data_IF_081472785671
#
_entry.id   IF_081472785671
#
_cell.length_a   1.000
_cell.length_b   1.000
_cell.length_c   1.000
_cell.angle_alpha   90.00
_cell.angle_beta   90.00
_cell.angle_gamma   90.00
#
_symmetry.space_group_name_H-M   'P 1'
#
loop_
_entity.id
_entity.type
_entity.pdbx_description
1 polymer ?
#
# COMPACT_ATOMS: atom_id res chain seq x y z
N UNK A 1 57.61 43.58 27.28
CA UNK A 1 56.99 42.76 28.20
C UNK A 1 56.03 42.27 28.13
N UNK A 2 55.89 41.20 27.30
CA UNK A 2 54.99 40.81 26.53
C UNK A 2 53.92 41.39 25.70
N UNK A 3 54.24 41.03 24.69
CA UNK A 3 53.68 40.68 23.41
C UNK A 3 52.32 39.12 23.52
N UNK A 4 51.23 39.83 24.21
CA UNK A 4 49.82 38.98 24.22
C UNK A 4 49.43 38.62 22.45
N UNK A 5 50.12 37.49 22.40
CA UNK A 5 49.63 36.71 21.01
C UNK A 5 48.79 35.79 21.59
N UNK A 6 47.19 36.30 22.05
CA UNK A 6 45.93 35.56 22.43
C UNK A 6 45.43 35.81 20.87
N UNK A 7 45.17 36.07 20.17
CA UNK A 7 44.30 36.39 18.82
C UNK A 7 44.30 35.50 18.06
N UNK A 8 44.80 34.27 17.75
CA UNK A 8 45.13 33.31 16.63
C UNK A 8 44.39 32.18 16.44
N UNK A 9 45.02 31.75 17.72
CA UNK A 9 44.54 30.06 18.66
C UNK A 9 43.22 29.79 19.32
N UNK A 10 42.94 30.65 20.15
CA UNK A 10 41.84 30.42 20.39
C UNK A 10 40.59 30.58 19.97
N UNK A 11 40.60 31.46 19.07
CA UNK A 11 39.71 31.89 18.16
C UNK A 11 39.18 30.46 16.90
N UNK A 12 40.37 29.34 16.60
CA UNK A 12 40.01 28.59 16.32
C UNK A 12 39.13 27.41 16.73
N UNK A 13 39.56 27.19 17.88
CA UNK A 13 39.79 26.53 18.67
C UNK A 13 37.66 26.58 18.83
N UNK A 14 37.48 28.18 19.24
CA UNK A 14 36.58 28.17 19.73
C UNK A 14 35.22 27.98 18.44
N UNK A 15 35.33 28.62 17.38
CA UNK A 15 35.03 27.95 16.00
C UNK A 15 34.97 26.71 15.75
N UNK A 16 35.68 25.49 15.71
CA UNK A 16 35.58 24.23 15.70
C UNK A 16 34.47 23.65 16.57
N UNK A 17 34.75 24.44 17.95
CA UNK A 17 33.19 23.80 19.06
C UNK A 17 32.01 24.25 18.30
N UNK A 18 32.18 25.78 18.22
CA UNK A 18 30.60 26.05 17.86
C UNK A 18 29.90 25.20 16.22
N UNK A 19 31.20 25.23 15.31
CA UNK A 19 30.66 24.33 14.15
C UNK A 19 30.78 22.80 14.38
N UNK A 20 31.01 22.14 15.40
CA UNK A 20 30.23 20.25 15.51
C UNK A 20 29.16 20.65 16.49
N UNK A 21 29.28 21.87 17.19
CA UNK A 21 27.40 21.77 17.90
C UNK A 21 26.30 22.24 16.60
N UNK A 22 26.59 22.71 15.73
CA UNK A 22 25.58 22.97 14.52
C UNK A 22 25.47 21.81 13.66
N UNK A 23 26.39 21.02 13.46
CA UNK A 23 26.54 19.36 12.94
C UNK A 23 25.56 18.43 13.51
N UNK A 24 24.83 18.60 14.91
CA UNK A 24 24.28 17.62 15.25
C UNK A 24 23.02 17.79 14.58
N UNK A 25 22.08 18.28 14.23
CA UNK A 25 20.87 18.40 14.17
C UNK A 25 20.19 17.62 12.77
N UNK A 26 21.20 16.80 11.71
CA UNK A 26 20.42 16.71 10.57
C UNK A 26 19.96 14.82 10.77
N UNK A 27 19.70 14.08 11.93
CA UNK A 27 19.56 12.80 12.51
C UNK A 27 18.24 12.53 12.71
N UNK A 28 16.59 13.53 12.84
CA UNK A 28 15.98 13.02 13.24
C UNK A 28 14.80 13.58 12.15
N UNK A 29 14.90 13.59 10.74
CA UNK A 29 13.48 13.87 10.09
C UNK A 29 12.52 12.06 10.64
N UNK A 30 11.67 11.91 11.35
CA UNK A 30 10.77 10.45 11.46
C UNK A 30 9.29 11.48 10.31
N UNK A 31 9.74 10.89 8.98
CA UNK A 31 7.91 11.04 8.73
C UNK A 31 8.17 10.85 6.85
N UNK A 32 8.40 8.70 7.02
CA UNK A 32 7.26 8.75 5.96
C UNK A 32 6.07 9.45 5.90
N UNK A 33 5.54 9.86 4.58
CA UNK A 33 3.93 10.35 5.07
C UNK A 33 3.00 9.61 5.76
N UNK A 34 2.26 10.14 6.10
CA UNK A 34 0.85 9.63 6.71
C UNK A 34 0.15 9.06 5.74
N UNK A 35 -0.53 7.15 5.88
CA UNK A 35 -0.95 6.25 5.14
C UNK A 35 -2.18 6.94 4.33
N UNK A 36 -1.47 6.92 3.29
CA UNK A 36 -2.42 7.63 2.12
C UNK A 36 -3.44 6.73 1.48
N UNK A 37 -5.00 6.02 2.45
CA UNK A 37 -5.85 5.26 2.21
C UNK A 37 -6.99 6.07 1.10
N UNK A 38 -6.84 7.44 0.66
CA UNK A 38 -7.85 8.00 0.28
C UNK A 38 -6.96 8.00 -1.57
N UNK A 39 -5.50 8.61 -1.50
CA UNK A 39 -4.90 7.39 -3.04
C UNK A 39 -4.90 6.38 -3.32
N UNK A 40 -5.26 5.43 -2.65
CA UNK A 40 -5.40 4.03 -3.16
C UNK A 40 -6.91 3.38 -3.82
N UNK A 41 -8.11 4.47 -2.58
CA UNK A 41 -9.41 4.27 -3.25
C UNK A 41 -9.84 4.67 -4.63
N UNK A 42 -8.72 6.30 -4.40
CA UNK A 42 -8.96 6.98 -5.97
C UNK A 42 -8.59 5.91 -6.96
N UNK A 43 -7.31 4.96 -7.07
CA UNK A 43 -6.72 3.97 -8.22
C UNK A 43 -7.75 3.75 -8.40
N UNK A 44 -8.17 2.73 -7.05
CA UNK A 44 -9.32 1.08 -7.38
C UNK A 44 -10.67 2.40 -8.15
N UNK A 45 -11.25 3.08 -7.59
CA UNK A 45 -12.69 3.98 -8.62
C UNK A 45 -12.05 4.42 -10.07
N UNK A 46 -11.03 4.80 -10.11
CA UNK A 46 -10.48 5.05 -11.12
C UNK A 46 -10.31 3.90 -12.77
N UNK A 47 -10.18 2.62 -11.80
CA UNK A 47 -9.88 0.98 -12.64
C UNK A 47 -11.14 0.92 -12.33
N UNK A 48 -12.27 0.50 -11.50
CA UNK A 48 -13.14 -0.20 -11.30
C UNK A 48 -14.83 0.68 -11.82
N UNK A 49 -14.78 2.08 -12.56
CA UNK A 49 -15.27 2.96 -13.29
C UNK A 49 -15.08 2.52 -15.06
N UNK A 50 -13.90 2.12 -15.54
CA UNK A 50 -13.80 1.90 -16.64
C UNK A 50 -14.45 1.05 -17.29
N UNK A 51 -14.86 0.71 -18.33
CA UNK A 51 -16.21 0.21 -19.21
C UNK A 51 -14.80 -1.43 -20.09
N UNK A 52 -13.46 -1.21 -20.05
CA UNK A 52 -12.78 -2.09 -20.45
C UNK A 52 -11.95 -2.61 -19.32
N UNK A 53 -11.43 -4.00 -19.82
CA UNK A 53 -10.43 -4.33 -18.78
C UNK A 53 -8.78 -3.49 -18.88
N UNK A 54 -8.82 -3.20 -17.51
CA UNK A 54 -7.13 -2.37 -17.41
C UNK A 54 -6.79 -2.88 -16.09
N UNK A 55 -5.46 -2.04 -15.67
CA UNK A 55 -4.80 -2.39 -14.46
C UNK A 55 -4.02 -1.07 -14.09
N UNK A 56 -3.78 -0.76 -12.74
CA UNK A 56 -2.81 0.04 -12.20
C UNK A 56 -2.76 -0.29 -10.73
N UNK A 57 -1.49 0.50 -10.39
CA UNK A 57 -0.63 0.16 -9.33
C UNK A 57 -0.99 1.17 -8.46
N UNK A 58 -1.01 1.02 -7.13
CA UNK A 58 -0.61 2.20 -6.14
C UNK A 58 0.30 1.78 -5.18
N UNK A 59 1.28 2.58 -4.95
CA UNK A 59 2.22 2.69 -4.07
C UNK A 59 2.22 2.89 -2.47
N UNK A 60 2.33 2.14 -1.51
CA UNK A 60 1.51 2.10 -0.33
C UNK A 60 2.50 2.27 0.87
N UNK A 61 2.48 3.26 1.67
CA UNK A 61 3.38 3.77 2.57
C UNK A 61 2.61 3.72 3.95
N UNK A 62 2.27 2.23 4.32
CA UNK A 62 2.09 1.41 5.74
C UNK A 62 2.61 0.45 5.88
N UNK A 63 2.48 0.02 7.28
CA UNK A 63 3.01 -0.75 7.73
C UNK A 63 1.50 -2.60 7.77
N UNK A 64 0.55 -1.87 7.69
CA UNK A 64 -0.78 -2.65 7.49
C UNK A 64 -1.50 -2.45 6.38
N UNK A 65 -2.58 -3.43 5.86
CA UNK A 65 -3.52 -3.28 4.78
C UNK A 65 -4.32 -4.20 5.42
N UNK A 66 -5.93 -3.48 5.25
CA UNK A 66 -6.97 -4.25 5.42
C UNK A 66 -7.76 -3.19 4.39
N UNK A 67 -8.09 -4.26 3.15
CA UNK A 67 -8.97 -4.70 2.02
C UNK A 67 -10.18 -5.20 2.27
N UNK A 68 -11.82 -4.51 2.38
CA UNK A 68 -12.56 -5.08 2.12
C UNK A 68 -13.37 -4.64 0.77
N UNK A 69 -14.68 -5.36 0.42
CA UNK A 69 -15.61 -5.25 -0.67
C UNK A 69 -15.49 -3.57 -0.53
N UNK A 70 -16.01 -2.53 0.01
CA UNK A 70 -16.05 -1.18 0.14
C UNK A 70 -15.44 -0.27 0.93
N UNK A 71 -14.10 -0.96 1.06
CA UNK A 71 -13.49 -0.11 1.93
C UNK A 71 -11.65 -0.55 1.64
N UNK A 72 -10.66 0.73 1.69
CA UNK A 72 -9.20 0.51 2.20
C UNK A 72 -8.97 0.83 2.97
N UNK A 73 -8.30 0.08 4.43
CA UNK A 73 -7.46 1.12 5.51
C UNK A 73 -6.19 0.41 5.34
N UNK A 74 -5.33 1.60 5.79
CA UNK A 74 -4.05 1.50 5.88
C UNK A 74 -3.65 1.88 7.31
N UNK A 75 -2.47 1.34 7.96
CA UNK A 75 -2.42 1.44 9.52
C UNK A 75 -0.61 1.39 9.67
N UNK A 76 -0.21 2.13 10.48
CA UNK A 76 1.45 2.72 10.92
C UNK A 76 0.94 2.62 12.48
N UNK A 77 2.30 2.33 12.89
CA UNK A 77 2.30 3.00 14.65
C UNK A 77 2.19 3.92 14.80
N UNK A 78 1.74 4.89 14.06
CA UNK A 78 1.26 6.38 14.31
C UNK A 78 -0.19 6.47 14.44
N UNK A 79 -1.05 5.61 13.47
CA UNK A 79 -2.54 5.90 13.39
C UNK A 79 -2.98 4.71 12.28
N UNK A 80 -4.21 4.95 12.03
CA UNK A 80 -4.95 4.19 10.75
C UNK A 80 -5.47 5.12 9.93
N UNK A 81 -5.86 5.34 8.39
CA UNK A 81 -6.34 5.84 7.50
C UNK A 81 -7.21 4.77 6.80
N UNK A 82 -8.23 5.17 6.89
CA UNK A 82 -9.48 4.38 6.44
C UNK A 82 -10.06 5.92 4.91
N UNK A 83 -10.73 4.99 3.98
CA UNK A 83 -11.16 5.08 3.00
C UNK A 83 -12.55 4.42 2.66
N UNK A 84 -13.54 5.12 1.99
CA UNK A 84 -14.10 4.07 1.03
C UNK A 84 -14.06 3.88 -0.42
N UNK A 85 -14.93 2.93 -0.71
CA UNK A 85 -14.85 2.76 -2.10
C UNK A 85 -15.94 3.04 -3.04
N UNK A 86 -16.05 4.17 -4.14
CA UNK A 86 -17.57 4.35 -4.95
C UNK A 86 -18.04 3.30 -5.86
N UNK A 87 -16.85 2.36 -6.34
CA UNK A 87 -16.75 1.00 -6.81
C UNK A 87 -17.03 0.11 -6.14
N UNK A 88 -18.66 -0.13 -6.98
CA UNK A 88 -19.42 -1.42 -6.84
C UNK A 88 -18.85 -2.22 -6.41
N UNK A 89 -18.57 -3.18 -5.34
CA UNK A 89 -17.83 -4.49 -5.10
C UNK A 89 -16.99 -4.38 -5.40
N UNK A 90 -15.28 -4.49 -4.61
CA UNK A 90 -13.89 -4.91 -5.04
C UNK A 90 -14.09 -6.29 -4.89
N UNK A 91 -12.88 -6.91 -5.02
CA UNK A 91 -12.77 -8.33 -5.00
C UNK A 91 -11.69 -8.46 -3.99
N UNK A 92 -11.25 -8.49 -3.00
CA UNK A 92 -9.94 -8.42 -2.63
C UNK A 92 -8.99 -9.81 -2.65
N UNK A 93 -7.56 -9.39 -3.23
CA UNK A 93 -6.71 -10.27 -3.17
C UNK A 93 -5.52 -10.18 -2.68
N UNK A 94 -6.02 -10.48 -1.08
CA UNK A 94 -4.95 -10.78 -0.12
C UNK A 94 -3.83 -11.55 -0.19
N UNK A 95 -2.64 -11.63 0.76
CA UNK A 95 -1.84 -12.64 0.97
C UNK A 95 -1.65 -13.58 2.16
N UNK A 96 -2.11 -14.67 2.97
CA UNK A 96 -2.58 -14.88 4.09
C UNK A 96 -1.16 -14.59 4.61
N UNK A 97 -1.17 -13.68 5.97
CA UNK A 97 -0.14 -13.77 6.66
C UNK A 97 0.01 -14.68 7.54
N UNK A 98 1.19 -15.29 8.35
CA UNK A 98 1.11 -16.69 9.00
C UNK A 98 -0.03 -16.45 9.95
N UNK A 99 -0.64 -15.64 10.13
CA UNK A 99 -1.62 -15.39 11.74
C UNK A 99 -3.13 -15.41 11.17
N UNK A 100 -3.41 -14.79 9.78
CA UNK A 100 -4.71 -14.73 9.49
C UNK A 100 -5.18 -15.46 8.71
N UNK A 101 -6.76 -16.02 9.09
CA UNK A 101 -7.44 -16.99 8.66
C UNK A 101 -8.39 -16.29 6.91
N UNK A 102 -7.71 -15.68 6.60
CA UNK A 102 -8.54 -15.35 5.17
C UNK A 102 -7.59 -15.14 4.10
N UNK A 103 -7.35 -16.16 3.85
CA UNK A 103 -6.71 -16.92 2.22
C UNK A 103 -7.41 -16.92 0.69
N UNK A 104 -7.06 -15.80 0.24
CA UNK A 104 -7.90 -16.02 -1.26
C UNK A 104 -7.55 -16.68 -1.48
N UNK A 105 -8.21 -16.91 -2.85
CA UNK A 105 -7.87 -18.62 -3.95
C UNK A 105 -6.69 -17.80 -4.57
N UNK A 106 -5.77 -19.26 -4.54
CA UNK A 106 -4.59 -18.67 -5.43
C UNK A 106 -4.90 -18.57 -6.22
N UNK A 107 -6.07 -18.94 -7.53
CA UNK A 107 -6.43 -18.38 -9.43
C UNK A 107 -6.53 -17.09 -9.15
N UNK A 108 -7.18 -16.33 -8.36
CA UNK A 108 -7.66 -15.05 -8.59
C UNK A 108 -6.06 -14.25 -8.16
N UNK A 109 -5.07 -14.81 -7.24
CA UNK A 109 -3.67 -13.97 -7.41
C UNK A 109 -3.12 -14.73 -9.00
N UNK A 110 -3.46 -15.09 -9.16
CA UNK A 110 -2.66 -15.51 -11.00
C UNK A 110 -3.15 -14.80 -11.49
N UNK A 111 -4.66 -14.10 -11.97
CA UNK A 111 -5.47 -13.09 -12.59
C UNK A 111 -4.86 -12.01 -12.13
N UNK A 112 -4.53 -11.50 -10.92
CA UNK A 112 -4.17 -10.38 -10.29
C UNK A 112 -2.98 -10.01 -11.22
N UNK A 113 -2.14 -10.96 -11.02
CA UNK A 113 -0.65 -11.03 -11.52
C UNK A 113 -0.77 -10.94 -13.42
N UNK A 114 -1.71 -11.06 -13.70
CA UNK A 114 -2.13 -11.09 -15.10
C UNK A 114 -1.65 -12.27 -15.77
N UNK A 115 -2.40 -13.20 -15.18
CA UNK A 115 -2.65 -14.82 -15.81
C UNK A 115 -4.29 -14.53 -16.64
N UNK A 116 -4.58 -14.55 -17.90
CA UNK A 116 -5.90 -14.76 -18.62
C UNK A 116 -6.64 -15.47 -17.40
N UNK A 117 -7.86 -15.01 -17.21
CA UNK A 117 -9.27 -15.69 -16.34
C UNK A 117 -9.20 -16.97 -16.64
N UNK A 118 -9.19 -17.67 -18.44
CA UNK A 118 -9.61 -18.70 -19.67
C UNK A 118 -8.59 -19.81 -18.85
N UNK A 119 -7.44 -19.31 -18.41
CA UNK A 119 -6.12 -19.93 -18.09
C UNK A 119 -5.78 -20.43 -16.45
N UNK A 120 -6.23 -19.57 -15.74
CA UNK A 120 -6.85 -19.81 -14.59
C UNK A 120 -8.07 -20.70 -13.43
N UNK A 121 -9.17 -20.55 -14.83
CA UNK A 121 -10.46 -20.92 -14.43
C UNK A 121 -11.36 -21.57 -15.34
N UNK A 122 -11.92 -23.00 -14.87
CA UNK A 122 -12.38 -23.86 -16.43
C UNK A 122 -13.40 -22.95 -17.12
N UNK A 123 -14.50 -21.98 -16.43
CA UNK A 123 -15.31 -21.25 -16.62
C UNK A 123 -15.56 -20.18 -16.36
N UNK A 124 -16.52 -19.07 -16.46
CA UNK A 124 -16.42 -18.11 -15.27
C UNK A 124 -17.50 -18.06 -14.53
N UNK A 125 -18.41 -18.57 -14.51
CA UNK A 125 -18.89 -18.99 -13.06
C UNK A 125 -17.63 -19.45 -11.61
N UNK A 126 -17.11 -20.39 -11.81
CA UNK A 126 -16.24 -21.20 -10.96
C UNK A 126 -15.47 -19.36 -10.81
N UNK A 127 -14.93 -18.53 -11.87
CA UNK A 127 -14.25 -17.32 -11.88
C UNK A 127 -15.19 -16.44 -10.37
N UNK A 128 -16.29 -16.37 -10.86
CA UNK A 128 -17.46 -15.54 -10.03
C UNK A 128 -17.67 -16.47 -8.64
N UNK A 129 -17.58 -17.60 -8.74
CA UNK A 129 -17.78 -17.86 -7.12
C UNK A 129 -16.42 -17.72 -6.49
N UNK A 130 -15.56 -17.53 -7.15
CA UNK A 130 -13.98 -17.61 -6.44
C UNK A 130 -13.77 -15.82 -5.99
N UNK A 131 -14.53 -14.52 -6.55
CA UNK A 131 -14.52 -14.05 -6.52
C UNK A 131 -15.83 -13.86 -5.38
N UNK A 132 -16.98 -13.59 -5.15
CA UNK A 132 -17.82 -13.90 -4.18
C UNK A 132 -17.52 -14.74 -2.96
N UNK A 133 -17.05 -15.99 -2.73
CA UNK A 133 -15.59 -16.03 -1.29
C UNK A 133 -15.04 -15.13 -0.90
N UNK A 134 -13.55 -14.82 -1.90
CA UNK A 134 -13.37 -13.91 -1.62
C UNK A 134 -13.84 -12.33 -0.84
N UNK A 135 -14.96 -11.59 -1.38
CA UNK A 135 -15.65 -11.18 -1.01
C UNK A 135 -16.26 -11.12 0.50
N UNK A 136 -16.67 -12.74 0.86
CA UNK A 136 -17.62 -13.11 1.92
C UNK A 136 -16.26 -13.04 3.06
N UNK A 137 -15.35 -13.61 2.95
CA UNK A 137 -14.15 -13.61 3.82
C UNK A 137 -13.83 -12.46 4.57
N UNK A 138 -13.75 -12.81 5.99
CA UNK A 138 -13.58 -11.59 7.11
C UNK A 138 -12.42 -10.89 6.85
N UNK A 139 -12.34 -9.74 6.43
CA UNK A 139 -11.44 -8.67 6.19
C UNK A 139 -10.44 -8.30 7.25
N UNK A 140 -8.90 -9.26 7.44
CA UNK A 140 -8.38 -8.88 8.66
C UNK A 140 -7.37 -7.84 8.15
N UNK A 141 -6.57 -7.52 9.11
CA UNK A 141 -5.21 -6.53 9.09
C UNK A 141 -4.40 -7.73 7.88
N UNK A 142 -3.41 -7.42 7.41
CA UNK A 142 -2.14 -8.09 6.57
C UNK A 142 -1.59 -7.23 6.65
N UNK A 143 -0.10 -7.65 6.84
CA UNK A 143 1.39 -7.12 6.30
C UNK A 143 1.34 -5.98 5.04
N UNK A 144 1.18 -4.77 4.99
CA UNK A 144 0.90 -3.90 3.75
C UNK A 144 2.12 -4.08 2.58
N UNK A 145 1.98 -4.91 1.48
CA UNK A 145 2.55 -4.88 0.47
C UNK A 145 3.43 -3.12 0.00
N UNK A 146 4.47 -3.03 -0.68
CA UNK A 146 5.08 -2.11 -1.35
C UNK A 146 4.22 -1.28 -2.28
N UNK A 147 3.20 -1.77 -2.62
CA UNK A 147 1.87 -1.40 -3.94
C UNK A 147 1.15 -2.29 -3.99
N UNK A 148 -0.19 -1.41 -3.71
CA UNK A 148 -1.79 -2.53 -4.38
C UNK A 148 -1.61 -2.11 -5.66
N UNK A 149 -2.18 -3.61 -6.48
CA UNK A 149 -2.53 -3.74 -7.84
C UNK A 149 -3.82 -3.68 -8.36
N UNK A 150 -4.54 -3.32 -8.57
CA UNK A 150 -6.00 -3.22 -9.15
C UNK A 150 -6.24 -3.34 -10.95
N UNK A 151 -6.96 -4.71 -10.74
CA UNK A 151 -6.67 -5.22 -12.60
C UNK A 151 -8.35 -5.45 -12.26
N UNK A 152 -9.29 -4.87 -13.72
CA UNK A 152 -10.70 -4.95 -14.09
C UNK A 152 -10.22 -6.13 -14.84
N UNK A 153 -11.37 -7.42 -14.72
CA UNK A 153 -11.44 -8.51 -15.55
C UNK A 153 -12.64 -9.13 -16.09
N UNK A 154 -12.63 -8.98 -17.26
CA UNK A 154 -13.44 -9.38 -18.13
C UNK A 154 -13.72 -11.25 -18.16
N UNK A 155 -14.62 -12.15 -17.91
CA UNK A 155 -13.87 -13.12 -18.59
C UNK A 155 -16.11 -14.12 -18.51
N UNK A 156 -16.12 -13.92 -19.59
CA UNK A 156 -17.52 -14.18 -20.42
C UNK A 156 -18.94 -12.77 -20.15
N UNK A 157 -19.57 -12.79 -19.66
CA UNK A 157 -20.02 -11.95 -18.76
C UNK A 157 -19.68 -11.69 -17.19
N UNK A 158 -18.67 -12.05 -16.93
CA UNK A 158 -18.55 -12.05 -15.77
C UNK A 158 -17.37 -10.70 -15.32
N UNK A 159 -18.19 -9.80 -14.66
CA UNK A 159 -16.95 -8.73 -14.84
C UNK A 159 -16.46 -8.22 -13.09
N UNK A 160 -14.99 -8.37 -12.90
CA UNK A 160 -14.38 -8.41 -11.20
C UNK A 160 -13.68 -7.13 -11.63
N UNK A 161 -13.49 -6.32 -10.25
CA UNK A 161 -12.65 -6.07 -9.96
C UNK A 161 -11.21 -6.57 -8.85
N UNK A 162 -10.24 -7.28 -9.55
CA UNK A 162 -9.13 -7.71 -7.92
C UNK A 162 -8.69 -6.36 -7.46
N UNK A 163 -8.18 -7.08 -6.22
CA UNK A 163 -7.21 -5.60 -5.78
C UNK A 163 -6.29 -6.02 -4.62
N UNK A 164 -5.25 -6.07 -4.78
CA UNK A 164 -4.89 -7.16 -3.51
C UNK A 164 -3.07 -6.55 -4.28
#
# INVERSE_FOLDING_TARGET
MFETHLDATYAWLGLAVVSVATAGVAAAFPASPPPDAGGVARTVDSVADGEYPATAEHGITADRLRLTDGSVSLGDDRGTARATLDAPRITPVVRSGATANATTDARLRRVLDGVPPDAAFDDPAAFAAAAERARATDPGWVPAPDRVTVRRVHYGEVRVTLVG
#
